data_IF_458101330151
#
_entry.id   IF_458101330151
#
_cell.length_a   1.000
_cell.length_b   1.000
_cell.length_c   1.000
_cell.angle_alpha   90.00
_cell.angle_beta   90.00
_cell.angle_gamma   90.00
#
_symmetry.space_group_name_H-M   'P 1'
#
loop_
_entity.id
_entity.type
_entity.pdbx_description
1 polymer ?
#
# COMPACT_ATOMS: atom_id res chain seq x y z
N UNK A 1 1.03 3.97 -43.43
CA UNK A 1 0.86 3.73 -41.90
C UNK A 1 0.24 4.34 -40.67
N UNK A 2 -0.95 4.54 -40.25
CA UNK A 2 -1.14 5.59 -39.03
C UNK A 2 -0.07 5.85 -38.33
N UNK A 3 0.37 6.89 -37.73
CA UNK A 3 0.79 7.26 -36.54
C UNK A 3 0.17 6.99 -35.32
N UNK A 4 1.48 5.87 -35.17
CA UNK A 4 1.22 5.26 -33.45
C UNK A 4 1.52 5.65 -32.46
N UNK A 5 1.13 6.92 -31.89
CA UNK A 5 1.43 7.67 -30.41
C UNK A 5 1.37 6.53 -29.63
N UNK A 6 3.02 6.18 -28.82
CA UNK A 6 2.75 5.52 -27.78
C UNK A 6 2.29 6.20 -26.50
N UNK A 7 1.61 5.01 -25.68
CA UNK A 7 0.95 5.16 -24.56
C UNK A 7 1.72 6.29 -23.71
N UNK A 8 1.18 7.25 -23.35
CA UNK A 8 1.75 7.90 -21.85
C UNK A 8 1.64 7.14 -20.67
N UNK A 9 2.89 6.60 -20.54
CA UNK A 9 3.60 5.47 -19.14
C UNK A 9 2.62 6.44 -17.69
N UNK A 10 3.13 5.55 -16.68
CA UNK A 10 2.88 6.02 -15.45
C UNK A 10 4.47 6.73 -14.70
N UNK A 11 4.24 7.91 -14.47
CA UNK A 11 5.46 8.39 -13.84
C UNK A 11 5.90 7.40 -12.45
N UNK A 12 5.05 6.21 -11.84
CA UNK A 12 5.39 5.09 -10.92
C UNK A 12 5.57 3.97 -11.86
N UNK A 13 4.81 3.74 -12.51
CA UNK A 13 4.95 2.12 -13.42
C UNK A 13 5.45 2.24 -14.57
N UNK A 14 7.15 2.47 -14.78
CA UNK A 14 8.09 2.76 -15.81
C UNK A 14 8.03 1.06 -16.37
N UNK A 15 8.62 1.15 -17.76
CA UNK A 15 8.66 -0.09 -17.90
C UNK A 15 9.57 -1.32 -17.13
N UNK A 16 10.74 -0.87 -16.27
CA UNK A 16 11.65 -1.89 -15.56
C UNK A 16 10.39 -2.06 -14.50
N UNK A 17 10.01 -1.14 -14.18
CA UNK A 17 8.96 -1.44 -13.05
C UNK A 17 8.02 -2.17 -13.24
N UNK A 18 7.22 -2.81 -14.55
CA UNK A 18 6.45 -3.13 -14.84
C UNK A 18 7.02 -4.63 -15.44
N UNK A 19 8.16 -4.78 -15.70
CA UNK A 19 8.93 -5.92 -15.42
C UNK A 19 9.57 -6.65 -14.38
N UNK A 20 9.79 -5.99 -13.41
CA UNK A 20 9.98 -6.42 -12.12
C UNK A 20 8.19 -6.81 -11.78
N UNK A 21 7.31 -6.45 -11.67
CA UNK A 21 5.84 -6.61 -11.39
C UNK A 21 5.41 -7.93 -12.27
N UNK A 22 5.65 -7.85 -13.32
CA UNK A 22 5.52 -9.46 -14.18
C UNK A 22 6.63 -10.21 -13.53
N UNK A 23 7.77 -10.32 -13.29
CA UNK A 23 8.65 -11.25 -12.80
C UNK A 23 7.97 -11.40 -11.28
N UNK A 24 7.38 -10.94 -10.28
CA UNK A 24 7.40 -11.01 -9.15
C UNK A 24 5.94 -11.91 -9.22
N UNK A 25 5.25 -11.62 -9.89
CA UNK A 25 3.74 -12.05 -10.28
C UNK A 25 4.33 -13.84 -10.18
N UNK A 26 5.34 -13.82 -11.81
CA UNK A 26 5.46 -15.62 -12.26
C UNK A 26 6.16 -16.26 -11.14
N UNK A 27 6.92 -15.28 -10.22
CA UNK A 27 7.97 -16.34 -9.17
C UNK A 27 7.19 -15.71 -7.97
N UNK A 28 6.79 -15.43 -7.68
CA UNK A 28 5.78 -15.16 -6.27
C UNK A 28 6.90 -14.24 -5.03
N UNK A 29 7.78 -13.68 -5.41
CA UNK A 29 8.92 -12.95 -4.88
C UNK A 29 8.63 -11.53 -5.29
N UNK A 30 8.15 -11.24 -4.39
CA UNK A 30 7.53 -9.40 -4.43
C UNK A 30 7.99 -8.51 -3.85
N UNK A 31 8.03 -7.42 -3.77
CA UNK A 31 7.58 -6.03 -3.00
C UNK A 31 6.49 -4.87 -3.41
N UNK A 32 5.58 -5.01 -2.30
CA UNK A 32 3.99 -4.84 -2.58
C UNK A 32 3.65 -3.11 -2.87
N UNK A 33 3.77 -2.89 -3.99
CA UNK A 33 3.03 -1.33 -4.71
C UNK A 33 2.03 -1.55 -5.87
N UNK A 34 1.53 0.12 -5.61
CA UNK A 34 0.09 0.38 -6.54
C UNK A 34 0.57 0.93 -7.58
N UNK A 35 -0.70 1.11 -8.83
CA UNK A 35 -0.36 1.69 -10.24
C UNK A 35 -0.01 2.88 -10.14
N UNK A 36 -0.04 4.02 -9.14
CA UNK A 36 0.24 5.20 -9.57
C UNK A 36 -0.12 6.50 -10.32
N UNK A 37 0.27 7.79 -10.21
CA UNK A 37 0.18 9.07 -10.86
C UNK A 37 0.68 8.88 -12.16
N UNK A 38 0.05 9.42 -13.41
CA UNK A 38 0.76 9.89 -14.51
C UNK A 38 1.74 10.74 -14.58
N UNK A 39 1.63 11.73 -13.38
CA UNK A 39 2.67 12.74 -13.40
C UNK A 39 3.04 12.90 -12.10
N UNK A 40 4.64 13.32 -12.44
CA UNK A 40 5.20 13.24 -10.96
C UNK A 40 4.41 13.98 -9.75
N UNK A 41 4.10 13.41 -8.77
CA UNK A 41 3.80 13.75 -7.43
C UNK A 41 4.43 13.47 -6.61
N UNK A 42 4.30 14.27 -5.46
CA UNK A 42 5.51 13.81 -4.00
C UNK A 42 4.96 12.56 -3.66
N UNK A 43 5.88 11.96 -3.27
CA UNK A 43 5.78 10.43 -2.59
C UNK A 43 6.52 10.25 -1.02
N UNK A 44 6.07 9.26 -0.64
CA UNK A 44 6.37 9.06 0.69
C UNK A 44 7.85 9.06 0.70
N UNK A 45 9.14 8.27 -0.48
CA UNK A 45 10.27 8.82 -0.31
C UNK A 45 10.80 10.26 0.10
N UNK A 46 9.81 11.31 -0.09
CA UNK A 46 9.84 12.54 -0.17
C UNK A 46 9.88 13.10 1.86
N UNK A 47 9.82 12.40 2.46
CA UNK A 47 9.14 12.63 3.29
C UNK A 47 10.59 11.87 4.43
N UNK A 48 10.97 13.25 4.91
CA UNK A 48 11.55 12.18 6.26
C UNK A 48 11.46 12.46 7.66
N UNK A 49 11.50 11.08 8.79
CA UNK A 49 10.72 11.47 10.19
C UNK A 49 12.02 11.38 10.86
N UNK A 50 11.91 12.31 11.51
CA UNK A 50 12.27 12.24 12.92
C UNK A 50 12.75 10.84 13.39
N UNK A 51 14.14 10.58 13.86
CA UNK A 51 14.36 9.31 14.38
C UNK A 51 13.97 9.63 16.15
N UNK A 52 13.61 8.33 16.62
CA UNK A 52 13.10 8.35 17.81
C UNK A 52 13.98 8.75 18.80
N UNK A 53 15.37 8.13 19.07
CA UNK A 53 16.35 8.73 19.96
C UNK A 53 16.66 10.34 19.73
N UNK A 54 16.56 11.27 18.96
CA UNK A 54 16.32 12.63 19.28
C UNK A 54 15.59 13.12 20.29
N UNK A 55 14.84 12.27 20.75
CA UNK A 55 13.10 12.69 21.51
C UNK A 55 13.33 11.98 22.33
N UNK A 56 13.16 10.34 22.20
CA UNK A 56 12.80 9.27 23.03
C UNK A 56 13.56 8.05 22.68
N UNK A 57 13.86 7.04 23.75
CA UNK A 57 14.49 5.77 23.84
C UNK A 57 13.23 4.73 22.83
N UNK A 58 13.40 4.27 21.51
CA UNK A 58 12.58 3.49 20.63
C UNK A 58 12.27 2.44 21.78
N UNK A 59 10.95 2.01 21.00
CA UNK A 59 10.26 0.57 22.11
C UNK A 59 11.23 -0.57 21.91
N UNK A 60 11.58 -0.97 23.00
CA UNK A 60 11.31 -2.24 22.69
C UNK A 60 10.58 -3.53 22.57
N UNK A 61 10.96 -4.32 21.14
CA UNK A 61 9.78 -5.14 20.55
C UNK A 61 9.10 -6.13 21.50
N UNK A 62 10.36 -6.16 22.13
CA UNK A 62 10.30 -7.92 22.89
C UNK A 62 9.45 -7.15 24.35
N UNK A 63 9.81 -5.90 25.17
CA UNK A 63 9.07 -5.45 26.35
C UNK A 63 8.03 -5.13 26.11
N UNK A 64 7.59 -4.65 25.01
CA UNK A 64 7.39 -3.15 24.85
C UNK A 64 5.99 -3.69 23.96
N UNK A 65 4.56 -3.67 23.54
CA UNK A 65 3.90 -3.85 22.24
C UNK A 65 3.62 -2.42 21.60
N UNK A 66 3.66 -2.39 20.44
CA UNK A 66 3.47 -1.55 19.65
C UNK A 66 1.82 -1.32 19.61
N UNK A 67 1.24 -0.53 19.50
CA UNK A 67 -0.07 -0.44 19.75
C UNK A 67 -0.87 0.32 18.52
N UNK A 68 -1.46 -0.37 17.53
CA UNK A 68 -1.52 -0.25 16.43
C UNK A 68 -2.78 -0.28 16.42
N UNK A 69 -4.04 -0.80 17.32
CA UNK A 69 -5.16 0.07 17.14
C UNK A 69 -5.79 1.87 16.55
N UNK A 70 -6.40 1.75 15.83
CA UNK A 70 -6.95 3.49 15.59
C UNK A 70 -8.62 3.40 15.68
N UNK A 71 -8.84 4.59 16.28
CA UNK A 71 -10.73 4.67 16.12
C UNK A 71 -10.73 5.89 14.87
N UNK A 72 -11.51 5.94 13.76
CA UNK A 72 -11.91 6.57 12.93
C UNK A 72 -13.13 7.76 13.50
N UNK A 73 -12.95 8.80 13.88
CA UNK A 73 -14.72 9.44 13.76
C UNK A 73 -14.48 9.97 15.23
N UNK A 74 -13.41 9.33 16.36
CA UNK A 74 -13.61 9.83 17.84
C UNK A 74 -14.29 10.99 18.22
N UNK A 75 -14.03 12.29 16.99
CA UNK A 75 -14.21 13.17 17.83
C UNK A 75 -15.98 13.91 17.41
N UNK A 76 -16.36 13.34 16.53
CA UNK A 76 -17.58 13.82 15.88
C UNK A 76 -18.81 12.63 15.48
N UNK A 77 -18.35 11.41 15.54
CA UNK A 77 -19.24 10.78 14.62
C UNK A 77 -19.78 9.87 15.93
N UNK A 78 -21.32 9.94 16.31
CA UNK A 78 -22.07 9.32 16.95
C UNK A 78 -21.85 7.59 16.83
N UNK A 79 -21.34 7.09 16.12
CA UNK A 79 -20.72 5.67 15.71
C UNK A 79 -19.25 5.68 15.57
N UNK A 80 -18.69 5.92 16.27
CA UNK A 80 -16.91 5.74 15.96
C UNK A 80 -16.57 4.35 15.44
N UNK A 81 -15.22 4.40 14.20
CA UNK A 81 -15.05 3.33 13.89
C UNK A 81 -13.71 2.41 14.57
N UNK A 82 -14.29 1.64 15.18
CA UNK A 82 -12.75 1.04 16.03
C UNK A 82 -12.00 -0.33 14.73
N UNK A 83 -11.09 0.05 14.73
CA UNK A 83 -9.61 -1.11 13.57
C UNK A 83 -8.43 -1.30 14.47
N UNK A 84 -8.61 -2.59 14.19
CA UNK A 84 -7.32 -3.11 15.55
C UNK A 84 -5.94 -2.74 14.89
N UNK A 85 -5.86 -2.53 13.68
CA UNK A 85 -4.91 -2.01 12.87
C UNK A 85 -4.98 -0.86 11.75
N UNK A 86 -4.05 -0.14 11.70
CA UNK A 86 -4.25 1.17 10.68
C UNK A 86 -4.50 0.74 8.76
N UNK A 87 -4.95 -0.24 8.77
CA UNK A 87 -4.16 -1.19 7.38
C UNK A 87 -5.22 -1.99 6.82
N UNK A 88 -6.13 -0.91 5.42
CA UNK A 88 -7.20 -1.60 5.49
C UNK A 88 -6.79 -1.96 3.76
N UNK A 89 -7.71 -3.15 3.14
CA UNK A 89 -7.86 -3.94 1.88
C UNK A 89 -8.69 -3.04 1.13
N UNK A 90 -8.57 -2.21 -0.09
CA UNK A 90 -9.80 -1.59 -0.98
C UNK A 90 -9.86 -3.04 -1.90
N UNK A 91 -11.52 -2.57 -1.10
CA UNK A 91 -12.55 -3.42 -2.54
C UNK A 91 -12.04 -3.31 -3.89
N UNK A 92 -12.02 -4.00 -4.77
CA UNK A 92 -11.93 -4.49 -6.12
C UNK A 92 -13.30 -5.27 -6.59
N UNK A 93 -13.25 -4.86 -7.89
CA UNK A 93 -14.56 -5.58 -8.20
C UNK A 93 -14.31 -6.89 -8.70
N UNK A 94 -15.14 -7.78 -8.74
CA UNK A 94 -15.56 -9.04 -9.48
C UNK A 94 -14.64 -9.32 -11.13
N UNK A 95 -13.83 -9.53 -11.18
CA UNK A 95 -13.06 -9.48 -13.04
C UNK A 95 -12.01 -8.28 -13.08
N UNK A 96 -12.11 -7.90 -11.98
CA UNK A 96 -10.52 -6.78 -11.86
C UNK A 96 -9.21 -7.61 -10.97
N UNK A 97 -9.94 -8.84 -10.22
CA UNK A 97 -8.58 -10.02 -9.89
C UNK A 97 -9.61 -10.79 -10.03
N UNK A 98 -8.36 -12.23 -10.45
CA UNK A 98 -8.90 -13.76 -10.02
C UNK A 98 -9.39 -13.81 -8.73
N UNK A 99 -9.92 -14.91 -8.63
CA UNK A 99 -10.72 -15.72 -7.58
C UNK A 99 -10.37 -16.00 -6.79
N UNK A 100 -8.95 -16.45 -7.14
CA UNK A 100 -7.53 -16.74 -6.31
C UNK A 100 -7.08 -15.75 -4.99
N UNK A 101 -7.19 -14.94 -5.93
CA UNK A 101 -6.27 -13.47 -5.39
C UNK A 101 -7.18 -12.91 -4.53
N UNK A 102 -8.60 -12.65 -4.23
CA UNK A 102 -9.56 -12.16 -3.43
C UNK A 102 -9.98 -13.22 -2.28
N UNK A 103 -9.64 -14.00 -2.54
CA UNK A 103 -9.34 -15.37 -1.70
C UNK A 103 -8.07 -15.12 -0.52
N UNK A 104 -7.09 -15.20 -1.50
CA UNK A 104 -5.94 -14.59 -0.83
C UNK A 104 -6.01 -13.56 0.38
N UNK A 105 -6.02 -12.28 -0.32
CA UNK A 105 -6.67 -11.37 0.25
C UNK A 105 -7.74 -11.27 1.58
N UNK A 106 -8.49 -11.84 1.19
CA UNK A 106 -9.82 -12.29 2.55
C UNK A 106 -8.88 -12.68 3.33
N UNK A 107 -7.62 -13.65 3.82
CA UNK A 107 -7.54 -14.53 4.75
C UNK A 107 -6.26 -13.74 5.31
N UNK A 108 -5.86 -12.70 4.28
CA UNK A 108 -4.13 -11.55 4.86
C UNK A 108 -5.32 -10.56 5.56
N UNK A 109 -6.44 -10.16 5.45
CA UNK A 109 -7.52 -9.27 6.31
C UNK A 109 -8.28 -9.53 6.99
N UNK A 110 -7.63 -10.82 7.76
CA UNK A 110 -8.64 -11.24 9.02
C UNK A 110 -6.94 -11.13 10.47
#
# INVERSE_FOLDING_TARGET
MPPRTMPIQSATFSNPVNAEIRRAAATGIYDIRGGGAKRRVPHFDDLLFLGASMSRYPLEGYREKCETSVTLGSRFAKKPIHLDIPITVAGMSFGALSGPAKEALGRGAT
#
